data_IF_808843685988
#
_entry.id   IF_808843685988
#
_cell.length_a   1.000
_cell.length_b   1.000
_cell.length_c   1.000
_cell.angle_alpha   90.00
_cell.angle_beta   90.00
_cell.angle_gamma   90.00
#
_symmetry.space_group_name_H-M   'P 1'
#
loop_
_entity.id
_entity.type
_entity.pdbx_description
1 polymer ?
#
# COMPACT_ATOMS: atom_id res chain seq x y z
N UNK A 1 -28.36 12.12 9.33
CA UNK A 1 -27.71 10.98 9.57
C UNK A 1 -26.49 12.31 10.30
N UNK A 2 -25.62 11.53 11.16
CA UNK A 2 -24.84 11.87 11.45
C UNK A 2 -23.01 11.43 11.01
N UNK A 3 -22.70 12.05 10.58
CA UNK A 3 -21.43 11.49 9.26
C UNK A 3 -20.19 11.37 10.13
N UNK A 4 -19.75 10.04 10.37
CA UNK A 4 -18.39 9.47 10.84
C UNK A 4 -17.29 10.68 9.97
N UNK A 5 -16.97 11.23 11.28
CA UNK A 5 -15.06 12.31 10.92
C UNK A 5 -14.02 10.97 10.53
N UNK A 6 -13.38 11.29 8.67
CA UNK A 6 -12.31 10.72 9.54
C UNK A 6 -12.34 8.99 8.89
N UNK A 7 -13.60 8.67 9.00
CA UNK A 7 -14.01 6.78 8.48
C UNK A 7 -14.30 7.06 7.16
N UNK A 8 -14.19 5.92 6.44
CA UNK A 8 -14.26 5.45 4.69
C UNK A 8 -15.79 4.31 5.55
N UNK A 9 -16.55 4.73 4.74
CA UNK A 9 -17.87 4.73 4.82
C UNK A 9 -19.26 4.76 3.83
N UNK A 10 -20.08 3.73 3.67
CA UNK A 10 -20.84 3.17 2.32
C UNK A 10 -22.60 3.64 2.95
N UNK A 11 -23.21 4.56 2.42
CA UNK A 11 -24.30 4.28 2.39
C UNK A 11 -25.46 3.84 1.83
N UNK A 12 -26.38 3.42 2.11
CA UNK A 12 -27.63 2.44 1.56
C UNK A 12 -28.85 2.80 2.26
N UNK A 13 -29.80 3.06 1.19
CA UNK A 13 -31.08 3.52 1.53
C UNK A 13 -31.60 2.68 1.23
N UNK A 14 -33.32 2.10 1.67
CA UNK A 14 -34.17 0.76 1.28
C UNK A 14 -35.54 1.59 1.54
N UNK A 15 -36.49 1.51 0.77
CA UNK A 15 -37.60 1.45 1.10
C UNK A 15 -38.57 -0.03 1.18
N UNK A 16 -39.36 -0.18 2.24
CA UNK A 16 -39.69 -1.77 2.20
C UNK A 16 -41.37 -1.44 3.22
N UNK A 17 -42.31 -1.39 2.05
CA UNK A 17 -43.18 -1.03 2.63
C UNK A 17 -43.80 0.37 3.68
N UNK A 18 -42.94 0.88 2.81
CA UNK A 18 -42.94 3.04 3.65
C UNK A 18 -42.41 2.96 4.57
N UNK A 19 -41.61 1.91 5.20
CA UNK A 19 -40.38 1.81 6.10
C UNK A 19 -39.33 2.50 5.16
N UNK A 20 -38.42 3.85 5.58
CA UNK A 20 -37.19 4.04 4.97
C UNK A 20 -36.08 3.07 5.96
N UNK A 21 -35.25 2.37 5.41
CA UNK A 21 -34.01 2.10 5.95
C UNK A 21 -33.00 2.77 5.99
N UNK A 22 -31.80 3.07 6.70
CA UNK A 22 -30.59 3.99 6.79
C UNK A 22 -29.97 2.80 7.09
N UNK A 23 -29.03 2.07 6.34
CA UNK A 23 -27.72 0.93 6.61
C UNK A 23 -26.06 1.94 6.28
N UNK A 24 -25.71 1.77 7.13
CA UNK A 24 -24.04 2.52 7.07
C UNK A 24 -23.31 1.39 7.45
N UNK A 25 -22.23 1.32 6.38
CA UNK A 25 -21.31 0.16 6.33
C UNK A 25 -19.89 1.23 6.75
N UNK A 26 -18.94 0.99 7.54
CA UNK A 26 -17.77 1.73 7.84
C UNK A 26 -16.87 0.27 7.61
N UNK A 27 -16.10 0.98 6.97
CA UNK A 27 -14.64 0.11 6.60
C UNK A 27 -13.64 0.18 7.12
N UNK A 28 -13.40 1.64 7.71
CA UNK A 28 -11.85 2.27 8.31
C UNK A 28 -12.70 3.43 8.95
N UNK A 29 -11.32 3.74 9.99
CA UNK A 29 -11.48 4.74 10.79
C UNK A 29 -10.24 5.34 11.17
N UNK A 30 -9.93 6.59 11.17
CA UNK A 30 -8.22 7.21 11.02
C UNK A 30 -8.28 7.69 12.86
N UNK A 31 -9.61 7.86 13.41
CA UNK A 31 -9.43 8.72 14.58
C UNK A 31 -11.08 7.91 14.94
N UNK A 32 -11.17 8.31 16.43
CA UNK A 32 -12.63 7.65 16.87
C UNK A 32 -13.59 8.55 16.37
N UNK A 33 -14.55 8.36 16.63
CA UNK A 33 -15.67 9.26 15.49
C UNK A 33 -17.01 8.30 15.75
N UNK A 34 -17.81 9.38 15.65
CA UNK A 34 -19.56 9.33 16.34
C UNK A 34 -20.32 9.14 14.72
N UNK A 35 -21.17 8.07 14.80
CA UNK A 35 -22.26 7.72 13.66
C UNK A 35 -23.59 8.04 14.50
N UNK A 36 -24.42 8.46 13.64
CA UNK A 36 -25.87 7.88 13.96
C UNK A 36 -26.67 8.28 13.16
N UNK A 37 -28.33 7.97 13.50
CA UNK A 37 -29.16 8.47 12.54
C UNK A 37 -29.94 9.66 13.12
N UNK A 38 -30.51 10.32 12.20
CA UNK A 38 -31.79 11.78 12.78
C UNK A 38 -32.44 11.41 12.20
N UNK A 39 -33.63 11.31 12.92
CA UNK A 39 -35.52 11.05 12.11
C UNK A 39 -35.59 12.10 12.30
N UNK A 40 -36.13 13.00 11.23
CA UNK A 40 -37.12 14.35 11.17
C UNK A 40 -37.87 14.68 10.80
N UNK A 41 -39.37 14.57 11.10
CA UNK A 41 -40.49 14.91 10.44
C UNK A 41 -40.65 15.94 9.62
N UNK A 42 -40.62 16.29 8.24
CA UNK A 42 -41.12 17.67 7.43
C UNK A 42 -42.24 18.19 8.01
N UNK A 43 -42.62 18.99 8.57
CA UNK A 43 -43.97 19.85 8.79
C UNK A 43 -44.55 19.93 7.36
N UNK A 44 -45.57 19.08 8.12
CA UNK A 44 -46.75 19.72 7.15
C UNK A 44 -47.30 20.74 7.51
N UNK A 45 -47.84 21.59 6.48
CA UNK A 45 -48.30 22.80 6.96
C UNK A 45 -49.25 23.52 7.50
N UNK A 46 -50.23 21.86 7.56
CA UNK A 46 -51.97 21.87 8.15
C UNK A 46 -51.67 21.42 9.19
N UNK A 47 -50.73 21.18 10.17
CA UNK A 47 -50.89 20.71 11.33
C UNK A 47 -50.27 21.01 12.46
N UNK A 48 -50.11 21.99 13.11
CA UNK A 48 -49.56 22.33 14.39
C UNK A 48 -49.40 21.36 15.27
N UNK A 49 -48.61 20.10 14.69
CA UNK A 49 -47.95 18.75 16.06
C UNK A 49 -46.26 19.05 16.02
N UNK A 50 -46.73 18.52 17.49
CA UNK A 50 -44.97 18.70 17.86
C UNK A 50 -43.61 18.08 17.13
N UNK A 51 -42.77 18.90 16.81
CA UNK A 51 -41.46 17.98 15.94
C UNK A 51 -41.30 16.83 16.95
N UNK A 52 -41.51 15.57 16.23
CA UNK A 52 -40.59 14.69 16.66
C UNK A 52 -39.26 14.56 15.89
N UNK A 53 -38.25 14.93 16.80
CA UNK A 53 -37.03 14.50 16.36
C UNK A 53 -36.34 13.16 17.34
N UNK A 54 -35.96 12.11 16.87
CA UNK A 54 -35.23 10.90 17.35
C UNK A 54 -33.55 11.18 17.01
N UNK A 55 -33.14 10.81 17.54
CA UNK A 55 -31.28 10.81 17.56
C UNK A 55 -30.84 9.68 18.39
N UNK A 56 -30.28 8.70 17.52
CA UNK A 56 -29.66 7.37 18.32
C UNK A 56 -27.97 7.49 17.36
N UNK A 57 -27.41 7.55 17.89
CA UNK A 57 -25.80 7.43 17.85
C UNK A 57 -24.87 6.27 18.48
N UNK A 58 -23.46 6.04 18.25
CA UNK A 58 -22.73 4.98 17.64
C UNK A 58 -21.42 5.54 18.00
N UNK A 59 -20.41 5.22 19.23
CA UNK A 59 -18.75 5.61 18.72
C UNK A 59 -18.35 4.27 17.86
N UNK A 60 -17.44 5.19 16.88
CA UNK A 60 -16.66 4.22 16.42
C UNK A 60 -15.64 4.28 16.95
N UNK A 61 -14.70 3.31 17.49
CA UNK A 61 -13.09 3.38 17.43
C UNK A 61 -12.40 3.68 16.41
N UNK A 62 -11.27 3.99 16.27
CA UNK A 62 -10.21 3.88 15.48
C UNK A 62 -9.85 2.95 15.36
N UNK A 63 -9.67 2.04 14.07
CA UNK A 63 -8.91 0.96 13.53
C UNK A 63 -7.93 1.17 13.51
N UNK A 64 -7.30 0.58 14.43
CA UNK A 64 -5.82 0.39 14.78
C UNK A 64 -5.55 -1.10 13.45
N UNK A 65 -4.75 -0.20 12.90
CA UNK A 65 -4.31 -1.77 11.82
C UNK A 65 -3.32 -2.06 12.81
N UNK A 66 -3.11 -3.53 12.90
CA UNK A 66 -2.24 -4.72 12.90
C UNK A 66 -0.95 -4.43 12.53
N UNK A 67 0.17 -3.97 12.87
CA UNK A 67 1.00 -3.45 12.48
C UNK A 67 2.07 -4.67 12.03
N UNK A 68 1.75 -5.28 10.70
CA UNK A 68 2.82 -6.33 10.06
C UNK A 68 4.15 -5.80 9.67
N UNK A 69 4.89 -6.24 10.15
CA UNK A 69 6.35 -5.71 9.49
C UNK A 69 6.85 -6.78 8.16
N UNK A 70 7.57 -5.79 7.55
CA UNK A 70 8.08 -6.27 6.07
C UNK A 70 8.61 -7.74 6.29
N UNK A 71 8.84 -8.84 5.20
CA UNK A 71 10.09 -9.54 5.28
C UNK A 71 11.32 -9.22 5.54
N UNK A 72 12.46 -9.50 4.98
CA UNK A 72 13.90 -9.39 4.78
C UNK A 72 13.46 -9.14 3.07
N UNK A 73 14.33 -8.30 2.52
CA UNK A 73 15.04 -8.32 1.38
C UNK A 73 15.37 -9.63 0.69
N UNK A 74 14.72 -10.23 0.02
CA UNK A 74 15.75 -11.40 -0.83
C UNK A 74 16.44 -11.12 -1.78
N UNK A 75 17.52 -11.53 -1.87
CA UNK A 75 18.15 -11.31 -3.50
C UNK A 75 19.06 -12.42 -4.02
N UNK A 76 19.00 -12.91 -4.93
CA UNK A 76 19.15 -13.96 -6.24
C UNK A 76 20.26 -13.06 -7.11
N UNK A 77 21.36 -13.46 -7.49
CA UNK A 77 22.18 -12.85 -8.44
C UNK A 77 23.53 -13.76 -8.87
N UNK A 78 24.20 -13.83 -9.92
CA UNK A 78 25.41 -14.54 -10.13
C UNK A 78 26.23 -14.54 -8.87
N UNK A 79 26.64 -15.83 -8.91
CA UNK A 79 27.73 -16.14 -7.78
C UNK A 79 29.25 -16.11 -8.54
N UNK A 80 29.12 -15.62 -9.88
CA UNK A 80 30.61 -15.77 -9.99
C UNK A 80 30.24 -15.08 -11.80
N UNK A 81 31.08 -14.22 -12.25
CA UNK A 81 31.50 -13.61 -13.67
C UNK A 81 31.42 -14.59 -14.60
N UNK A 82 30.00 -14.33 -15.32
CA UNK A 82 29.81 -15.30 -16.05
C UNK A 82 31.22 -15.10 -17.45
N UNK A 83 32.03 -16.02 -18.43
CA UNK A 83 32.90 -16.38 -18.95
C UNK A 83 32.59 -16.23 -20.36
N UNK A 84 31.43 -16.59 -20.83
CA UNK A 84 31.37 -16.64 -22.26
C UNK A 84 29.74 -15.97 -23.02
N UNK A 85 28.85 -15.06 -22.46
CA UNK A 85 27.93 -14.36 -22.33
C UNK A 85 27.58 -13.21 -21.69
N UNK A 86 27.60 -12.46 -21.62
CA UNK A 86 27.27 -11.19 -20.70
C UNK A 86 25.85 -10.48 -20.29
N UNK A 87 25.19 -12.06 -19.78
CA UNK A 87 24.13 -11.94 -19.00
C UNK A 87 23.91 -12.25 -17.79
N UNK A 88 23.76 -10.97 -17.33
CA UNK A 88 23.81 -11.25 -15.64
C UNK A 88 22.30 -11.18 -15.80
N UNK A 89 21.53 -12.28 -14.38
CA UNK A 89 20.71 -11.97 -13.79
C UNK A 89 20.26 -11.63 -12.74
N UNK A 90 19.84 -10.81 -12.20
CA UNK A 90 19.55 -10.34 -10.81
C UNK A 90 17.91 -10.34 -10.14
N UNK A 91 18.04 -11.35 -9.01
CA UNK A 91 15.97 -11.07 -8.71
C UNK A 91 16.33 -10.62 -7.43
N UNK A 92 15.11 -9.97 -7.17
CA UNK A 92 15.22 -9.28 -5.57
C UNK A 92 13.53 -9.04 -5.40
N UNK A 93 13.55 -10.25 -4.27
CA UNK A 93 11.90 -9.88 -3.57
C UNK A 93 11.87 -9.72 -2.36
N UNK A 94 10.73 -8.96 -1.92
CA UNK A 94 9.94 -8.96 -0.56
C UNK A 94 8.65 -8.70 -0.71
N UNK A 95 8.19 -9.23 0.81
CA UNK A 95 6.61 -9.16 1.15
C UNK A 95 6.59 -8.25 1.56
N UNK A 96 5.32 -7.18 1.19
CA UNK A 96 4.95 -6.40 1.92
C UNK A 96 4.26 -6.59 2.82
N UNK A 97 5.01 -5.57 3.95
CA UNK A 97 4.03 -5.08 5.11
C UNK A 97 3.05 -4.47 5.46
N UNK A 98 2.74 -3.72 6.29
CA UNK A 98 1.55 -2.97 6.37
C UNK A 98 2.67 -1.73 6.15
N UNK A 99 1.61 -0.98 5.32
CA UNK A 99 2.28 -0.10 4.22
C UNK A 99 2.96 -0.88 3.40
N UNK A 100 2.64 -0.44 2.30
CA UNK A 100 3.79 -1.25 0.94
C UNK A 100 5.28 -0.53 0.43
N UNK A 101 6.29 -1.56 0.29
CA UNK A 101 7.29 -1.17 0.49
C UNK A 101 7.65 -0.77 -0.63
N UNK A 102 8.63 0.17 -1.68
CA UNK A 102 8.61 0.62 -2.79
C UNK A 102 10.21 -0.20 -3.01
N UNK A 103 10.12 -1.04 -4.29
CA UNK A 103 11.57 -1.80 -4.58
C UNK A 103 11.79 -1.45 -5.91
N UNK A 104 13.30 -0.50 -5.77
CA UNK A 104 13.76 -0.28 -6.64
C UNK A 104 14.97 -0.36 -7.55
N UNK A 105 15.35 -0.31 -8.47
CA UNK A 105 16.84 -0.90 -8.74
C UNK A 105 17.97 0.07 -8.65
N UNK A 106 18.79 0.00 -7.98
CA UNK A 106 20.52 0.15 -7.67
C UNK A 106 20.94 0.14 -9.42
N UNK A 107 20.45 1.54 -10.27
CA UNK A 107 20.83 1.63 -11.58
C UNK A 107 22.53 1.78 -11.55
N UNK A 108 22.58 0.35 -12.33
CA UNK A 108 24.22 0.39 -13.11
C UNK A 108 24.90 1.92 -13.77
N UNK A 109 25.68 1.97 -13.82
CA UNK A 109 26.68 2.54 -14.70
C UNK A 109 27.40 2.45 -15.60
N UNK A 110 27.27 2.89 -17.18
CA UNK A 110 27.86 2.18 -18.19
C UNK A 110 27.09 1.19 -18.55
N UNK A 111 25.90 0.35 -18.07
CA UNK A 111 25.41 -0.88 -18.75
C UNK A 111 23.99 -0.67 -19.15
N UNK A 112 23.64 -1.90 -19.95
CA UNK A 112 22.77 -1.61 -21.10
C UNK A 112 22.16 -2.56 -20.12
N UNK A 113 20.76 -2.46 -19.68
CA UNK A 113 19.46 -2.98 -18.54
C UNK A 113 17.91 -3.18 -18.96
N UNK A 114 17.23 -4.31 -18.34
CA UNK A 114 16.02 -4.27 -18.34
C UNK A 114 15.56 -4.44 -16.84
N UNK A 115 14.66 -4.09 -16.60
CA UNK A 115 13.83 -3.75 -15.37
C UNK A 115 12.59 -5.16 -15.38
N UNK A 116 12.08 -5.83 -15.02
CA UNK A 116 10.69 -6.02 -15.11
C UNK A 116 10.13 -6.53 -13.79
N UNK A 117 8.96 -6.12 -13.21
CA UNK A 117 8.29 -5.83 -12.12
C UNK A 117 7.05 -6.75 -12.08
N UNK A 118 6.95 -7.33 -10.92
CA UNK A 118 6.19 -8.16 -10.83
C UNK A 118 5.50 -8.27 -9.18
N UNK A 119 3.93 -8.23 -9.27
CA UNK A 119 3.73 -8.28 -7.69
C UNK A 119 2.37 -8.74 -7.60
N UNK A 120 2.93 -10.43 -6.85
CA UNK A 120 1.50 -11.20 -6.70
C UNK A 120 1.25 -11.35 -5.20
N UNK A 121 0.20 -11.04 -4.91
CA UNK A 121 -0.28 -11.65 -3.86
C UNK A 121 0.55 -10.75 -2.37
N UNK A 122 1.16 -9.51 -2.93
CA UNK A 122 1.43 -8.50 -1.62
C UNK A 122 2.97 -9.11 -1.70
N UNK A 123 3.44 -9.94 -2.37
CA UNK A 123 5.24 -10.56 -2.98
C UNK A 123 5.45 -9.62 -4.23
N UNK A 124 6.57 -8.86 -3.71
CA UNK A 124 6.93 -7.51 -5.20
C UNK A 124 8.48 -8.39 -5.51
N UNK A 125 8.76 -8.52 -6.87
CA UNK A 125 9.94 -8.97 -7.41
C UNK A 125 10.79 -8.05 -8.42
N UNK A 126 11.13 -7.69 -8.35
CA UNK A 126 11.98 -6.82 -9.24
C UNK A 126 13.22 -7.91 -9.73
N UNK A 127 13.28 -7.83 -11.10
CA UNK A 127 14.06 -9.09 -11.53
C UNK A 127 15.11 -7.74 -12.89
N UNK A 128 16.36 -8.06 -12.87
CA UNK A 128 16.73 -7.06 -13.26
C UNK A 128 18.18 -8.13 -14.50
N UNK A 129 18.05 -7.36 -15.55
CA UNK A 129 18.65 -8.07 -16.72
C UNK A 129 19.64 -7.12 -17.48
N UNK A 130 21.38 -7.31 -17.06
CA UNK A 130 22.30 -6.59 -18.18
C UNK A 130 22.89 -7.27 -18.95
N UNK A 131 22.82 -6.46 -19.96
CA UNK A 131 23.15 -7.28 -21.49
C UNK A 131 24.53 -6.64 -21.90
N UNK A 132 25.44 -5.75 -21.26
CA UNK A 132 26.09 -5.23 -21.57
C UNK A 132 26.83 -4.11 -20.84
N UNK A 133 28.26 -4.33 -20.28
CA UNK A 133 28.76 -2.94 -19.46
C UNK A 133 29.90 -2.22 -20.01
N UNK A 134 30.65 -1.27 -20.45
CA UNK A 134 31.52 -0.26 -20.99
C UNK A 134 32.56 -0.54 -19.99
N UNK A 135 32.04 -0.51 -18.72
CA UNK A 135 33.13 -0.35 -16.92
C UNK A 135 31.94 -1.34 -16.13
N UNK A 136 33.25 -1.40 -15.59
CA UNK A 136 32.66 -2.13 -14.43
C UNK A 136 31.66 -1.51 -13.19
N UNK A 137 30.93 -1.86 -13.09
CA UNK A 137 29.81 -1.29 -12.41
C UNK A 137 29.12 -2.30 -11.13
N UNK A 138 28.19 -1.38 -10.39
CA UNK A 138 27.82 -1.97 -9.02
C UNK A 138 25.81 -1.84 -9.52
N UNK A 139 25.38 -2.85 -9.17
CA UNK A 139 23.92 -3.36 -9.46
C UNK A 139 23.05 -4.15 -8.53
N UNK A 140 21.89 -3.81 -8.20
CA UNK A 140 21.35 -4.22 -6.59
C UNK A 140 19.93 -3.86 -7.13
N UNK A 141 19.10 -3.77 -5.65
CA UNK A 141 17.69 -3.29 -4.87
C UNK A 141 18.24 -2.81 -3.96
N UNK A 142 16.93 -2.05 -3.59
CA UNK A 142 16.83 -1.39 -2.75
C UNK A 142 15.45 -1.27 -2.72
N UNK A 143 15.06 -1.85 -1.04
CA UNK A 143 13.65 -1.59 -0.53
C UNK A 143 13.49 -0.71 0.32
N UNK A 144 12.51 0.47 0.36
CA UNK A 144 12.38 1.37 0.99
C UNK A 144 10.76 1.20 1.42
N UNK A 145 10.18 1.46 3.08
CA UNK A 145 9.29 2.32 3.06
C UNK A 145 9.13 3.85 3.48
N UNK A 146 8.14 3.95 3.05
CA UNK A 146 7.94 5.35 3.19
C UNK A 146 7.43 5.31 4.84
N UNK A 147 7.85 7.34 5.63
CA UNK A 147 7.30 6.95 7.66
C UNK A 147 5.65 7.65 7.43
N UNK A 148 5.59 6.21 8.22
CA UNK A 148 4.16 6.56 8.76
C UNK A 148 3.83 7.57 8.88
N UNK A 149 2.47 8.75 8.46
CA UNK A 149 2.73 10.18 9.36
C UNK A 149 2.67 10.10 11.05
N UNK A 150 2.28 9.08 11.53
CA UNK A 150 1.68 8.80 13.10
C UNK A 150 2.65 7.36 13.52
N UNK A 151 3.88 6.99 13.14
CA UNK A 151 4.72 6.17 13.63
C UNK A 151 5.72 6.78 13.89
N UNK A 152 6.87 6.82 14.82
CA UNK A 152 7.92 7.29 14.40
C UNK A 152 9.08 6.40 14.63
N UNK A 153 8.61 5.15 13.62
CA UNK A 153 9.18 3.78 13.67
C UNK A 153 10.04 3.92 12.48
N UNK A 154 11.29 3.58 12.84
CA UNK A 154 12.40 3.81 11.81
C UNK A 154 12.24 3.50 10.31
N UNK A 155 12.77 4.03 9.52
CA UNK A 155 12.36 3.99 7.80
C UNK A 155 13.19 2.36 7.90
N UNK A 156 12.09 1.47 7.33
CA UNK A 156 12.36 0.22 6.87
C UNK A 156 13.45 0.66 5.20
N UNK A 157 14.75 0.05 5.43
CA UNK A 157 15.66 0.29 4.46
C UNK A 157 16.46 -0.57 4.36
N UNK A 158 16.35 -1.94 3.38
CA UNK A 158 17.73 -2.83 2.76
C UNK A 158 17.67 -2.31 1.33
N UNK A 159 19.25 -2.90 1.34
CA UNK A 159 19.48 -3.68 0.05
C UNK A 159 20.51 -4.56 -0.29
N UNK A 160 20.35 -4.79 -1.17
CA UNK A 160 21.50 -5.79 -1.78
C UNK A 160 22.53 -5.51 -2.62
N UNK A 161 23.95 -5.13 -3.09
CA UNK A 161 24.33 -5.22 -4.40
C UNK A 161 25.30 -6.15 -4.74
N UNK A 162 25.58 -6.13 -5.85
CA UNK A 162 26.40 -7.84 -7.05
C UNK A 162 27.05 -6.54 -7.94
N UNK A 163 28.92 -7.04 -7.75
CA UNK A 163 29.48 -6.05 -9.11
C UNK A 163 29.21 -6.96 -10.01
N UNK A 164 29.58 -6.50 -10.93
CA UNK A 164 29.39 -6.72 -12.42
C UNK A 164 30.68 -5.96 -13.09
N UNK A 165 31.54 -6.78 -13.52
CA UNK A 165 32.39 -6.99 -14.39
C UNK A 165 32.21 -5.82 -15.97
N UNK A 166 33.21 -5.35 -16.58
CA UNK A 166 33.02 -4.60 -17.90
C UNK A 166 32.50 -5.85 -18.72
N UNK A 167 31.99 -5.77 -20.28
CA UNK A 167 32.14 -6.27 -21.18
C UNK A 167 33.20 -6.86 -21.43
N UNK A 168 34.24 -7.49 -21.65
CA UNK A 168 35.24 -7.80 -22.43
C UNK A 168 35.12 -8.42 -23.80
N UNK A 169 35.04 -7.17 -25.22
CA UNK A 169 34.86 -6.99 -25.99
C UNK A 169 36.51 -7.60 -26.36
N UNK A 170 36.61 -9.18 -27.00
CA UNK A 170 37.93 -9.64 -26.99
C UNK A 170 38.30 -8.98 -28.49
#
# INVERSE_FOLDING_TARGET
MIEPEGCAFQKHYTDVNGIRKLSINVTSCNQNSNIGCIATQVPLELLSTPQYSGRCGFNISKSIPVYQPPTSLVCQGPFSSPSVSYHVTISCSITDGYQPINLEVIKPEGCDYHEYYTNDNGTKELSVYVTSCDQNSTIGCIATQEPFQSLSTSQYSQRCEFNISKTDQG
#
